data_IF_105815184729
#
_entry.id   IF_105815184729
#
_cell.length_a   1.000
_cell.length_b   1.000
_cell.length_c   1.000
_cell.angle_alpha   90.00
_cell.angle_beta   90.00
_cell.angle_gamma   90.00
#
_symmetry.space_group_name_H-M   'P 1'
#
loop_
_entity.id
_entity.type
_entity.pdbx_description
1 polymer ?
#
# COMPACT_ATOMS: atom_id res chain seq x y z
N UNK A 1 -15.73 7.30 4.02
CA UNK A 1 -16.90 6.78 4.19
C UNK A 1 -18.00 7.58 4.90
N UNK A 2 -17.02 8.72 5.71
CA UNK A 2 -17.90 9.67 6.93
C UNK A 2 -18.65 10.06 5.46
N UNK A 3 -18.75 10.56 4.80
CA UNK A 3 -19.34 11.05 3.13
C UNK A 3 -20.16 10.35 3.06
N UNK A 4 -20.26 9.48 2.78
CA UNK A 4 -21.15 8.12 2.41
C UNK A 4 -22.01 7.96 3.45
N UNK A 5 -21.72 7.34 4.83
CA UNK A 5 -22.53 7.25 5.69
C UNK A 5 -23.35 8.20 6.22
N UNK A 6 -22.68 9.78 6.16
CA UNK A 6 -23.82 10.54 5.96
C UNK A 6 -25.05 10.95 4.90
N UNK A 7 -24.56 10.13 3.55
CA UNK A 7 -25.80 10.69 2.57
C UNK A 7 -25.18 11.38 1.48
N UNK A 8 -24.16 12.07 1.97
CA UNK A 8 -23.72 13.44 1.05
C UNK A 8 -22.60 12.63 -0.25
N UNK A 9 -22.38 11.53 -0.34
CA UNK A 9 -21.88 10.73 -1.28
C UNK A 9 -22.20 9.32 -1.59
N UNK A 10 -22.84 8.80 -2.84
CA UNK A 10 -23.59 7.87 -2.98
C UNK A 10 -22.48 6.19 -3.26
N UNK A 11 -21.28 6.56 -3.68
CA UNK A 11 -20.29 5.83 -3.94
C UNK A 11 -18.93 5.85 -3.18
N UNK A 12 -18.29 4.70 -2.62
CA UNK A 12 -16.88 5.10 -1.99
C UNK A 12 -16.46 4.21 -3.61
N UNK A 13 -15.74 5.34 -4.18
CA UNK A 13 -14.42 4.80 -5.37
C UNK A 13 -13.44 3.88 -5.01
N UNK A 14 -12.90 3.55 -4.15
CA UNK A 14 -12.18 2.48 -3.58
C UNK A 14 -12.27 2.14 -2.16
N UNK A 15 -13.09 0.83 -2.11
CA UNK A 15 -13.05 -0.16 -0.79
C UNK A 15 -11.89 -1.37 -0.90
N UNK A 16 -10.86 -1.27 0.22
CA UNK A 16 -10.16 -2.76 0.30
C UNK A 16 -10.23 -3.22 1.38
N UNK A 17 -11.52 -4.60 0.86
CA UNK A 17 -11.84 -5.55 2.30
C UNK A 17 -12.49 -6.59 1.30
N UNK A 18 -13.04 -7.63 1.90
CA UNK A 18 -13.51 -8.54 1.91
C UNK A 18 -15.42 -7.65 2.14
N UNK A 19 -16.04 -8.85 1.34
CA UNK A 19 -17.45 -8.75 1.23
C UNK A 19 -18.25 -8.72 2.86
N UNK A 20 -17.20 -9.57 3.50
CA UNK A 20 -18.03 -9.31 5.03
C UNK A 20 -17.95 -8.08 5.61
N UNK A 21 -16.60 -7.33 5.42
CA UNK A 21 -15.85 -6.19 6.03
C UNK A 21 -16.70 -5.09 5.89
N UNK A 22 -17.49 -5.68 4.42
CA UNK A 22 -18.15 -4.20 3.66
C UNK A 22 -19.61 -4.08 4.29
N UNK A 23 -20.30 -5.47 4.70
CA UNK A 23 -21.15 -5.65 5.27
C UNK A 23 -21.84 -5.67 6.48
N UNK A 24 -20.26 -5.20 7.26
CA UNK A 24 -20.26 -5.05 9.30
C UNK A 24 -20.58 -3.49 8.92
N UNK A 25 -20.22 -2.95 7.61
CA UNK A 25 -19.92 -1.15 7.42
C UNK A 25 -21.00 -0.77 7.11
N UNK A 26 -22.19 -1.77 6.82
CA UNK A 26 -23.28 -1.19 5.91
C UNK A 26 -23.51 -1.11 4.56
N UNK A 27 -22.33 -1.67 4.15
CA UNK A 27 -22.15 -1.33 2.35
C UNK A 27 -22.32 -2.83 1.65
N UNK A 28 -22.10 -2.51 0.37
CA UNK A 28 -22.45 -3.49 -0.32
C UNK A 28 -21.33 -3.24 -1.62
N UNK A 29 -20.72 -4.28 -1.89
CA UNK A 29 -19.36 -4.05 -3.05
C UNK A 29 -19.80 -4.25 -4.24
N UNK A 30 -19.54 -3.60 -5.28
CA UNK A 30 -18.88 -4.39 -6.83
C UNK A 30 -18.18 -5.20 -6.93
N UNK A 31 -18.08 -5.82 -8.28
CA UNK A 31 -17.24 -6.71 -8.61
C UNK A 31 -15.42 -6.20 -8.69
N UNK A 32 -14.70 -6.70 -8.21
CA UNK A 32 -13.28 -6.26 -8.12
C UNK A 32 -12.82 -5.54 -9.29
N UNK A 33 -12.54 -4.20 -9.71
CA UNK A 33 -11.71 -3.77 -10.76
C UNK A 33 -10.49 -3.78 -10.65
N UNK A 34 -9.85 -3.51 -9.71
CA UNK A 34 -8.41 -4.05 -9.52
C UNK A 34 -8.26 -4.95 -8.12
N UNK A 35 -6.95 -5.26 -8.12
CA UNK A 35 -6.17 -6.13 -6.77
C UNK A 35 -4.67 -5.43 -6.63
N UNK A 36 -4.41 -5.60 -5.42
CA UNK A 36 -2.98 -5.55 -4.81
C UNK A 36 -3.14 -6.47 -4.24
N UNK A 37 -1.68 -6.79 -4.31
CA UNK A 37 -0.80 -7.69 -3.04
C UNK A 37 -0.23 -7.04 -2.33
N UNK A 38 -0.34 -7.84 -0.88
CA UNK A 38 0.87 -7.46 0.09
C UNK A 38 2.26 -7.73 0.13
N UNK A 39 2.83 -7.19 0.90
CA UNK A 39 4.32 -7.64 1.08
C UNK A 39 4.61 -7.09 2.65
N UNK A 40 5.13 -7.69 2.84
CA UNK A 40 6.39 -7.93 4.52
C UNK A 40 7.86 -6.88 4.00
N UNK A 41 8.06 -5.96 4.48
CA UNK A 41 9.42 -5.52 4.37
C UNK A 41 9.67 -5.39 6.01
N UNK A 42 11.14 -5.57 6.05
CA UNK A 42 11.62 -6.12 7.70
C UNK A 42 12.90 -5.12 7.75
N UNK A 43 13.45 -4.79 8.85
CA UNK A 43 14.76 -3.95 9.45
C UNK A 43 15.63 -5.29 9.02
N UNK A 44 16.91 -5.30 8.00
CA UNK A 44 17.96 -6.16 7.27
C UNK A 44 18.59 -6.83 8.86
N UNK A 45 18.39 -6.42 9.91
CA UNK A 45 18.90 -7.09 11.25
C UNK A 45 18.31 -7.75 11.64
N UNK A 46 16.99 -8.03 11.69
CA UNK A 46 16.05 -9.08 11.81
C UNK A 46 15.71 -10.07 11.12
N UNK A 47 16.08 -11.33 11.67
CA UNK A 47 15.29 -12.83 11.06
C UNK A 47 13.97 -12.66 10.81
N UNK A 48 13.08 -13.04 9.46
CA UNK A 48 11.46 -13.30 9.34
C UNK A 48 11.48 -14.23 8.67
N UNK A 49 10.88 -15.03 9.40
CA UNK A 49 9.82 -15.18 10.26
C UNK A 49 10.53 -15.77 11.67
N UNK A 50 10.58 -14.96 12.78
CA UNK A 50 10.69 -15.21 13.97
C UNK A 50 9.56 -15.14 15.57
N UNK A 51 10.46 -15.34 16.27
CA UNK A 51 9.16 -15.33 17.63
C UNK A 51 9.54 -14.38 18.38
N UNK A 52 8.36 -13.12 19.08
CA UNK A 52 9.14 -12.04 19.60
C UNK A 52 9.19 -10.78 19.05
N UNK A 53 8.75 -10.82 17.75
CA UNK A 53 8.75 -9.79 16.69
C UNK A 53 7.76 -8.54 17.28
N UNK A 54 7.65 -7.46 16.85
CA UNK A 54 6.89 -6.04 16.58
C UNK A 54 6.68 -5.85 15.33
N UNK A 55 5.78 -5.74 15.11
CA UNK A 55 5.00 -5.35 13.48
C UNK A 55 4.24 -4.00 13.64
N UNK A 56 4.10 -3.18 12.21
CA UNK A 56 4.09 -2.53 12.00
C UNK A 56 2.61 -2.44 10.91
N UNK A 57 1.82 -1.65 11.20
CA UNK A 57 0.62 -1.86 10.49
C UNK A 57 0.08 0.01 10.04
N UNK A 58 -0.55 0.19 8.99
CA UNK A 58 -1.39 0.91 8.80
C UNK A 58 -2.64 1.27 9.84
N UNK A 59 -2.58 2.30 10.69
CA UNK A 59 -4.26 2.84 10.93
C UNK A 59 -5.19 2.26 10.32
N UNK A 60 -6.50 1.29 10.95
CA UNK A 60 -7.60 0.94 10.31
C UNK A 60 -7.17 -0.28 8.76
N UNK A 61 -6.19 -0.58 9.05
CA UNK A 61 -5.79 -2.31 8.21
C UNK A 61 -6.21 -3.14 9.43
N UNK A 62 -5.97 -4.61 9.15
CA UNK A 62 -5.57 -5.45 10.54
C UNK A 62 -4.38 -6.47 9.70
N UNK A 63 -3.78 -6.85 10.65
CA UNK A 63 -2.88 -7.51 10.01
C UNK A 63 -3.37 -9.12 9.89
N UNK A 64 -3.26 -10.14 9.00
CA UNK A 64 -3.77 -11.17 8.57
C UNK A 64 -3.00 -12.43 9.85
N UNK A 65 -4.12 -13.21 10.07
CA UNK A 65 -3.68 -14.39 11.10
C UNK A 65 -2.67 -15.08 10.79
N UNK A 66 -2.42 -14.83 10.10
CA UNK A 66 -0.82 -15.63 9.10
C UNK A 66 0.30 -15.25 9.57
N UNK A 67 0.38 -13.98 9.94
CA UNK A 67 1.73 -12.90 10.10
C UNK A 67 1.48 -13.10 11.62
N UNK A 68 2.34 -13.69 12.32
CA UNK A 68 3.00 -13.72 13.42
C UNK A 68 3.54 -12.42 13.81
N UNK A 69 2.66 -11.70 14.98
CA UNK A 69 4.00 -10.56 15.70
C UNK A 69 3.38 -10.36 17.19
N UNK A 70 4.01 -10.36 18.22
CA UNK A 70 4.09 -10.41 19.59
C UNK A 70 3.47 -9.31 19.56
N UNK A 71 3.47 -7.89 19.23
CA UNK A 71 3.28 -6.36 19.18
C UNK A 71 2.43 -5.89 17.86
N UNK A 72 1.77 -5.25 18.13
CA UNK A 72 1.23 -4.82 16.45
C UNK A 72 1.09 -3.43 17.15
N UNK A 73 1.93 -2.39 16.63
CA UNK A 73 1.95 -0.93 16.84
C UNK A 73 1.48 -0.07 14.77
N UNK A 74 0.50 0.64 15.39
CA UNK A 74 -0.06 1.31 14.24
C UNK A 74 0.14 2.69 14.24
N UNK A 75 0.58 2.67 12.14
CA UNK A 75 1.24 4.07 11.94
C UNK A 75 0.22 4.50 11.19
N UNK A 76 0.16 5.88 11.24
CA UNK A 76 -0.71 7.01 10.46
C UNK A 76 -0.32 6.44 8.64
N UNK A 77 0.40 6.11 8.56
CA UNK A 77 1.38 6.06 6.58
C UNK A 77 2.42 4.95 6.64
N UNK A 78 2.28 5.07 4.91
CA UNK A 78 3.65 4.20 5.32
C UNK A 78 5.13 4.39 5.73
N UNK A 79 5.23 5.85 5.09
CA UNK A 79 6.30 6.77 5.66
C UNK A 79 6.81 6.60 7.28
N UNK A 80 5.92 6.53 7.85
CA UNK A 80 5.92 6.80 9.17
C UNK A 80 6.49 5.45 9.68
N UNK A 81 5.98 4.54 9.24
CA UNK A 81 5.83 2.87 9.22
C UNK A 81 7.25 2.69 8.76
N UNK A 82 8.05 2.74 7.33
CA UNK A 82 8.72 2.45 7.03
C UNK A 82 10.40 3.24 7.95
N UNK A 83 9.94 4.36 8.43
CA UNK A 83 11.05 5.11 9.30
C UNK A 83 10.99 4.37 10.69
N UNK A 84 10.21 4.19 11.02
CA UNK A 84 9.84 3.07 12.39
C UNK A 84 10.92 1.94 12.15
N UNK A 85 10.89 1.00 11.06
CA UNK A 85 11.43 0.19 10.61
C UNK A 85 12.74 -0.10 10.12
N UNK A 86 13.08 1.49 9.65
CA UNK A 86 14.34 1.81 8.88
C UNK A 86 15.27 1.65 10.76
N UNK A 87 14.76 2.50 11.44
CA UNK A 87 15.02 3.09 12.93
C UNK A 87 15.45 2.15 13.66
N UNK A 88 14.40 0.04 13.91
CA UNK A 88 14.67 -0.37 14.90
C UNK A 88 13.72 -0.35 16.00
N UNK A 89 12.44 0.51 15.29
CA UNK A 89 11.40 0.98 16.45
C UNK A 89 10.57 -0.48 16.45
N UNK A 90 10.28 -0.79 15.21
CA UNK A 90 9.26 -2.07 15.07
C UNK A 90 10.63 -3.02 14.21
N UNK A 91 10.43 -4.38 13.98
CA UNK A 91 10.90 -5.29 13.18
C UNK A 91 10.77 -5.58 11.80
N UNK A 92 9.27 -5.62 11.30
CA UNK A 92 8.88 -5.22 10.04
C UNK A 92 7.90 -4.83 9.85
N UNK A 93 7.39 -4.63 8.86
CA UNK A 93 6.48 -3.58 8.17
C UNK A 93 5.08 -4.32 7.12
N UNK A 94 3.97 -4.43 7.59
CA UNK A 94 3.51 -5.29 6.80
C UNK A 94 1.93 -4.02 5.77
N UNK A 95 2.32 -4.42 5.00
CA UNK A 95 1.22 -3.55 3.82
C UNK A 95 1.02 -3.73 2.53
N UNK A 96 0.29 -3.07 1.70
CA UNK A 96 0.05 -2.68 0.02
C UNK A 96 1.48 -2.32 -0.47
N UNK A 97 2.25 -3.31 -1.22
CA UNK A 97 3.57 -3.39 -2.04
C UNK A 97 3.80 -2.06 -2.81
N UNK A 98 2.73 -1.63 -3.73
CA UNK A 98 2.96 -0.79 -5.17
C UNK A 98 3.15 0.34 -3.90
N UNK A 99 2.47 1.14 -2.13
CA UNK A 99 2.49 1.83 -1.49
C UNK A 99 4.13 1.93 -1.40
N UNK A 100 4.54 0.75 -0.57
CA UNK A 100 5.96 0.51 0.18
C UNK A 100 6.88 0.86 -0.73
N UNK A 101 6.68 0.28 -2.02
CA UNK A 101 7.85 -0.14 -3.09
C UNK A 101 7.70 1.64 -3.39
N UNK A 102 6.86 2.49 -3.45
CA UNK A 102 7.06 3.83 -4.40
C UNK A 102 7.53 4.70 -3.00
N UNK A 103 7.06 4.47 -1.70
CA UNK A 103 7.70 5.02 -0.50
C UNK A 103 9.58 5.07 -0.63
N UNK A 104 9.34 3.46 -0.62
CA UNK A 104 10.79 2.94 -0.85
C UNK A 104 11.80 3.56 -2.18
N UNK A 105 11.06 3.80 -2.71
CA UNK A 105 11.93 4.30 -4.19
C UNK A 105 12.05 5.79 -4.11
N UNK A 106 11.01 7.04 -3.25
CA UNK A 106 11.30 8.32 -3.06
C UNK A 106 12.20 8.56 -1.97
N UNK A 107 12.29 7.80 -1.20
CA UNK A 107 12.77 7.67 -0.06
C UNK A 107 14.28 6.73 0.64
N UNK A 108 15.28 7.10 0.92
CA UNK A 108 15.88 6.00 0.97
C UNK A 108 16.04 5.43 2.56
N UNK A 109 15.91 4.24 2.75
CA UNK A 109 15.90 3.13 3.99
C UNK A 109 16.79 2.38 4.09
N UNK A 110 18.18 2.54 4.45
CA UNK A 110 19.29 1.57 3.83
C UNK A 110 19.18 0.49 5.67
N UNK A 111 18.11 0.62 5.97
CA UNK A 111 18.12 -0.66 7.08
C UNK A 111 16.73 -1.99 6.82
N UNK A 112 16.14 -1.01 5.89
CA UNK A 112 14.60 -1.77 5.03
C UNK A 112 15.15 -2.56 4.17
N UNK A 113 14.18 -3.74 3.75
CA UNK A 113 14.91 -4.93 3.27
C UNK A 113 13.18 -5.45 2.95
N UNK A 114 13.03 -5.86 1.95
CA UNK A 114 11.37 -6.62 1.23
C UNK A 114 12.19 -7.91 1.62
N UNK A 115 10.94 -8.33 2.12
CA UNK A 115 10.93 -9.98 2.84
C UNK A 115 10.14 -10.71 2.19
N UNK A 116 8.53 -10.78 1.91
CA UNK A 116 8.10 -11.37 2.00
C UNK A 116 6.93 -10.86 0.80
N UNK A 117 6.65 -11.12 -0.35
CA UNK A 117 5.11 -10.98 -0.55
C UNK A 117 4.15 -12.23 -0.19
N UNK A 118 3.02 -11.68 0.32
CA UNK A 118 2.20 -11.95 1.14
C UNK A 118 1.22 -12.38 0.50
N UNK A 119 0.26 -13.99 0.79
CA UNK A 119 -0.08 -13.87 -0.62
C UNK A 119 -1.86 -13.32 -0.41
N UNK A 120 -2.00 -12.69 0.08
CA UNK A 120 -3.52 -11.75 -0.09
C UNK A 120 -3.60 -10.94 -1.01
N UNK A 121 -4.54 -11.16 -2.25
CA UNK A 121 -5.04 -10.29 -2.69
C UNK A 121 -6.03 -9.59 -2.16
N UNK A 122 -5.86 -7.94 -2.02
CA UNK A 122 -6.62 -7.24 -2.04
C UNK A 122 -7.07 -6.85 -2.96
N UNK A 123 -8.25 -7.02 -2.95
CA UNK A 123 -9.32 -6.70 -4.15
C UNK A 123 -10.30 -5.09 -3.71
N UNK A 124 -9.87 -4.32 -4.95
CA UNK A 124 -10.31 -2.93 -4.42
C UNK A 124 -12.04 -3.27 -5.25
N UNK A 125 -12.67 -2.54 -4.64
CA UNK A 125 -13.97 -2.80 -5.46
C UNK A 125 -14.56 -1.12 -4.76
N UNK A 126 -15.72 -0.88 -5.44
CA UNK A 126 -16.66 -0.01 -5.82
C UNK A 126 -17.72 -0.48 -4.31
N UNK A 127 -18.01 0.84 -3.16
CA UNK A 127 -18.94 0.76 -2.36
C UNK A 127 -19.71 1.53 -2.22
N UNK A 128 -21.57 0.98 -2.19
CA UNK A 128 -22.64 1.54 -1.79
C UNK A 128 -22.89 1.75 -0.37
N UNK A 129 -23.72 2.09 -0.30
CA UNK A 129 -24.26 2.40 0.91
C UNK A 129 -25.63 1.37 0.84
N UNK A 130 -25.84 1.15 2.31
CA UNK A 130 -27.04 -0.36 2.25
C UNK A 130 -28.22 0.58 2.89
N UNK A 131 -29.82 0.74 2.30
CA UNK A 131 -30.22 0.13 1.48
C UNK A 131 -29.83 0.37 -0.16
N UNK A 132 -29.12 -0.56 -0.90
CA UNK A 132 -29.22 -0.10 -2.45
C UNK A 132 -29.85 0.09 -3.22
N UNK A 133 -30.05 1.09 -4.09
CA UNK A 133 -30.40 1.05 -5.38
C UNK A 133 -30.26 0.46 -6.37
N UNK A 134 -31.74 -0.37 -6.23
CA UNK A 134 -31.85 -1.23 -7.34
C UNK A 134 -30.67 -1.44 -8.87
N UNK A 135 -30.58 -0.68 -8.82
CA UNK A 135 -29.89 -0.11 -10.30
C UNK A 135 -28.62 -0.08 -10.39
N UNK A 136 -28.06 0.71 -9.20
CA UNK A 136 -26.91 1.52 -8.80
C UNK A 136 -25.90 0.09 -9.00
N UNK A 137 -25.80 -0.42 -7.91
CA UNK A 137 -24.79 -1.92 -7.91
C UNK A 137 -24.78 -2.66 -9.41
N UNK A 138 -25.82 -3.24 -9.69
CA UNK A 138 -25.86 -3.76 -11.31
C UNK A 138 -25.13 -3.11 -12.58
N UNK A 139 -25.21 -1.50 -12.42
CA UNK A 139 -24.71 -0.61 -13.56
C UNK A 139 -23.09 -0.69 -13.66
N UNK A 140 -22.58 -0.65 -11.81
CA UNK A 140 -21.42 -0.87 -11.48
C UNK A 140 -20.68 -1.76 -11.77
N UNK A 141 -21.30 -2.89 -11.79
CA UNK A 141 -20.64 -4.02 -11.69
C UNK A 141 -21.04 -4.67 -13.58
N UNK A 142 -21.76 -4.45 -14.06
CA UNK A 142 -21.83 -4.40 -15.62
C UNK A 142 -20.78 -3.41 -16.35
N UNK A 143 -20.27 -2.37 -15.46
CA UNK A 143 -19.03 -1.51 -16.23
C UNK A 143 -17.85 -1.98 -15.96
N UNK A 144 -17.22 -2.95 -14.50
CA UNK A 144 -16.62 -3.18 -14.16
C UNK A 144 -16.11 -4.39 -15.22
N UNK A 145 -17.17 -5.29 -15.39
CA UNK A 145 -17.18 -6.53 -16.37
C UNK A 145 -16.77 -5.94 -17.94
N UNK A 146 -17.33 -5.05 -18.43
CA UNK A 146 -17.08 -4.70 -19.73
C UNK A 146 -15.69 -4.46 -19.64
N UNK A 147 -15.19 -4.01 -19.27
CA UNK A 147 -13.23 -3.70 -19.00
C UNK A 147 -12.90 -5.09 -19.13
N UNK A 148 -12.21 -5.20 -20.19
CA UNK A 148 -10.83 -6.57 -20.45
C UNK A 148 -10.07 -6.05 -19.31
N UNK A 149 -9.29 -7.77 -18.66
CA UNK A 149 -8.11 -8.05 -18.37
C UNK A 149 -7.05 -7.01 -18.79
N UNK A 150 -6.86 -6.71 -20.17
CA UNK A 150 -5.38 -5.91 -20.50
C UNK A 150 -5.63 -4.52 -19.99
N UNK A 151 -7.34 -4.31 -20.20
CA UNK A 151 -7.10 -2.79 -20.08
C UNK A 151 -7.51 -2.12 -18.49
N UNK A 152 -7.81 -3.49 -17.72
CA UNK A 152 -7.64 -3.05 -16.46
C UNK A 152 -6.10 -2.94 -15.91
N UNK A 153 -5.36 -3.83 -16.29
CA UNK A 153 -3.55 -4.12 -16.35
C UNK A 153 -3.28 -3.18 -16.96
N UNK A 154 -3.47 -1.97 -18.24
CA UNK A 154 -2.71 -0.87 -18.78
C UNK A 154 -3.03 0.09 -17.65
N UNK A 155 -4.08 0.60 -17.25
CA UNK A 155 -4.58 1.33 -16.39
C UNK A 155 -3.78 1.50 -14.77
N UNK A 156 -3.73 0.12 -14.57
CA UNK A 156 -2.91 0.12 -13.12
C UNK A 156 -1.56 0.42 -13.62
N UNK A 157 -0.97 -0.17 -14.75
CA UNK A 157 0.36 0.49 -15.04
C UNK A 157 0.72 1.86 -15.42
N UNK A 158 -0.58 2.39 -16.11
CA UNK A 158 -0.65 3.68 -16.47
C UNK A 158 -0.16 4.73 -15.43
N UNK A 159 -0.80 4.78 -14.38
CA UNK A 159 -0.67 5.08 -12.54
C UNK A 159 0.46 4.76 -12.22
N UNK A 160 1.28 4.00 -12.12
CA UNK A 160 2.30 3.35 -11.51
C UNK A 160 3.60 4.06 -12.67
N UNK A 161 3.70 4.23 -13.92
CA UNK A 161 4.56 4.62 -14.76
C UNK A 161 4.49 6.23 -13.91
N UNK A 162 3.15 7.18 -14.08
CA UNK A 162 3.19 8.28 -13.58
C UNK A 162 3.70 8.63 -12.22
N UNK A 163 3.88 7.68 -11.81
CA UNK A 163 4.50 7.96 -9.86
C UNK A 163 5.97 7.74 -9.73
N UNK A 164 7.00 7.89 -10.87
CA UNK A 164 7.86 6.61 -11.51
C UNK A 164 8.59 8.06 -11.95
N UNK A 165 8.16 9.37 -12.65
CA UNK A 165 8.92 10.47 -12.81
C UNK A 165 9.71 11.29 -11.53
N UNK A 166 11.02 10.45 -11.82
CA UNK A 166 11.98 11.28 -10.38
C UNK A 166 12.52 12.43 -10.80
N UNK A 167 12.42 13.36 -10.42
CA UNK A 167 13.41 14.60 -9.87
C UNK A 167 14.35 13.48 -9.11
N UNK A 168 15.66 13.00 -9.66
CA UNK A 168 16.87 13.11 -8.92
C UNK A 168 17.46 13.82 -8.21
N UNK A 169 17.05 13.55 -6.83
CA UNK A 169 17.52 14.37 -6.08
C UNK A 169 19.30 14.36 -5.66
N UNK A 170 19.80 15.68 -5.42
CA UNK A 170 21.14 15.90 -5.29
C UNK A 170 21.48 14.82 -3.87
N UNK A 171 20.40 14.58 -3.07
CA UNK A 171 21.35 13.46 -2.04
C UNK A 171 20.88 11.89 -2.58
N UNK A 172 20.19 11.80 -3.61
CA UNK A 172 20.47 10.28 -4.24
C UNK A 172 21.66 10.18 -4.99
N UNK A 173 22.00 11.56 -5.91
CA UNK A 173 23.24 11.37 -6.55
C UNK A 173 24.23 11.06 -6.05
N UNK A 174 24.19 11.50 -4.46
CA UNK A 174 25.55 11.01 -3.29
C UNK A 174 25.43 10.21 -3.01
N UNK A 175 24.48 9.56 -2.91
CA UNK A 175 24.49 7.96 -2.68
C UNK A 175 24.38 7.22 -3.72
N UNK A 176 24.15 6.91 -4.67
CA UNK A 176 24.54 6.27 -6.09
C UNK A 176 25.69 6.33 -6.09
N UNK A 177 26.71 7.71 -6.35
CA UNK A 177 27.90 7.77 -6.98
C UNK A 177 28.83 8.45 -6.01
N UNK A 178 28.80 7.90 -4.53
CA UNK A 178 29.73 8.82 -3.61
C UNK A 178 31.58 9.68 -4.22
N UNK A 179 32.21 8.48 -4.97
CA UNK A 179 33.41 8.92 -5.22
C UNK A 179 33.10 10.02 -6.29
N UNK A 180 32.49 9.93 -7.49
CA UNK A 180 31.86 11.32 -8.01
C UNK A 180 31.56 12.74 -7.34
N UNK A 181 31.04 12.29 -6.12
CA UNK A 181 30.54 13.59 -5.80
C UNK A 181 31.80 14.65 -5.32
N UNK A 182 32.28 13.45 -4.44
CA UNK A 182 33.62 14.00 -3.72
C UNK A 182 34.73 14.68 -4.63
N UNK A 183 34.80 13.95 -6.04
CA UNK A 183 35.87 14.64 -7.05
C UNK A 183 35.53 15.78 -7.83
N UNK A 184 33.90 15.76 -7.81
CA UNK A 184 33.28 17.06 -8.09
C UNK A 184 33.55 18.47 -7.71
N UNK A 185 33.33 17.85 -6.02
CA UNK A 185 33.07 19.24 -5.04
C UNK A 185 34.65 19.28 -4.90
N UNK A 186 35.87 18.54 -4.63
CA UNK A 186 37.15 18.77 -4.71
C UNK A 186 37.50 19.53 -6.14
N UNK A 187 37.05 19.53 -6.87
CA UNK A 187 37.38 20.44 -8.47
C UNK A 187 36.70 21.81 -8.32
N UNK A 188 35.96 22.43 -7.24
CA UNK A 188 35.23 23.40 -7.52
C UNK A 188 35.98 24.25 -6.28
N UNK A 189 36.57 23.77 -5.16
CA UNK A 189 37.16 24.02 -3.92
C UNK A 189 38.32 24.11 -3.95
#
# INVERSE_FOLDING_TARGET
LNLVNQGKADILGAFLGSEEDGADMGLALSKAYASMSDIIVRNKGVSYPSDGLVGAVIEGRRMPTGIKADEIRYFPDVRAALRAVNNGEVDFFYGISTKIEHDMQAHHYPNVVPNTLVNNRNDICFAVTRPVDGELLPILNKSVNSLSSEQKTALTNQNMITIGSRSASIVELMYANPVMFVTVTACVF
#
